data_IF_715845784264
#
_entry.id   IF_715845784264
#
_cell.length_a   1.000
_cell.length_b   1.000
_cell.length_c   1.000
_cell.angle_alpha   90.00
_cell.angle_beta   90.00
_cell.angle_gamma   90.00
#
_symmetry.space_group_name_H-M   'P 1'
#
loop_
_entity.id
_entity.type
_entity.pdbx_description
1 polymer ?
#
# COMPACT_ATOMS: atom_id res chain seq x y z
N UNK A 1 3.40 28.74 7.95
CA UNK A 1 2.67 28.29 7.11
C UNK A 1 3.78 27.28 6.14
N UNK A 2 3.22 25.92 5.38
CA UNK A 2 4.42 25.38 4.65
C UNK A 2 4.07 26.09 3.36
N UNK A 3 5.38 26.61 2.51
CA UNK A 3 5.67 26.76 1.11
C UNK A 3 4.97 26.35 0.07
N UNK A 4 4.80 26.80 -0.88
CA UNK A 4 4.09 26.24 -2.25
C UNK A 4 4.39 25.10 -2.52
N UNK A 5 5.64 24.61 -2.67
CA UNK A 5 6.77 23.43 -2.76
C UNK A 5 6.66 22.11 -1.84
N UNK A 6 6.69 22.78 -0.56
CA UNK A 6 6.10 22.30 0.34
C UNK A 6 5.01 21.25 0.59
N UNK A 7 3.81 22.26 0.28
CA UNK A 7 2.75 22.13 0.05
C UNK A 7 2.23 20.74 -1.52
N UNK A 8 2.99 21.22 -2.44
CA UNK A 8 3.22 19.93 -3.75
C UNK A 8 3.64 19.23 -3.30
N UNK A 9 4.70 19.38 -2.64
CA UNK A 9 5.58 17.59 -2.81
C UNK A 9 5.01 16.67 -0.96
N UNK A 10 4.07 16.89 -0.66
CA UNK A 10 3.73 16.38 0.79
C UNK A 10 3.23 15.12 -0.20
N UNK A 11 3.73 13.83 0.38
CA UNK A 11 2.93 12.53 0.08
C UNK A 11 3.12 12.20 -1.33
N UNK A 12 4.14 13.06 -1.87
CA UNK A 12 4.06 12.76 -3.59
C UNK A 12 4.38 10.94 -3.51
N UNK A 13 5.11 10.24 -3.07
CA UNK A 13 6.23 9.54 -3.75
C UNK A 13 5.61 8.63 -2.74
N UNK A 14 4.50 7.00 -3.24
CA UNK A 14 4.19 6.35 -2.86
C UNK A 14 5.60 5.05 -3.28
N UNK A 15 5.66 3.90 -2.31
CA UNK A 15 6.07 3.01 -2.00
C UNK A 15 5.76 2.30 -2.78
N UNK A 16 6.59 1.37 -3.93
CA UNK A 16 5.99 0.54 -4.49
C UNK A 16 7.68 -0.46 -4.69
N UNK A 17 7.81 -1.18 -3.57
CA UNK A 17 9.12 -1.84 -3.43
C UNK A 17 8.93 -2.84 -3.49
N UNK A 18 7.39 -3.64 -3.55
CA UNK A 18 7.02 -4.63 -3.99
C UNK A 18 7.14 -5.04 -5.26
N UNK A 19 7.27 -4.28 -6.27
CA UNK A 19 6.92 -4.24 -7.85
C UNK A 19 8.29 -4.12 -8.28
N UNK A 20 8.43 -5.01 -9.72
CA UNK A 20 9.53 -5.12 -10.28
C UNK A 20 9.78 -3.29 -10.85
N UNK A 21 11.22 -3.14 -10.58
CA UNK A 21 12.42 -4.15 -10.72
C UNK A 21 12.66 -4.31 -9.09
N UNK A 22 12.41 -3.88 -8.13
CA UNK A 22 12.78 -3.87 -6.73
C UNK A 22 12.68 -5.62 -6.73
N UNK A 23 11.53 -5.70 -6.32
CA UNK A 23 10.39 -7.23 -6.11
C UNK A 23 10.83 -7.42 -4.47
N UNK A 24 10.79 -6.64 -3.82
CA UNK A 24 11.81 -6.66 -2.33
C UNK A 24 10.43 -8.19 -1.42
N UNK A 25 11.09 -8.74 -1.14
CA UNK A 25 10.27 -9.59 0.26
C UNK A 25 9.55 -8.72 1.05
N UNK A 26 8.65 -8.82 1.12
CA UNK A 26 7.68 -8.11 2.35
C UNK A 26 7.65 -7.84 3.42
N UNK A 27 8.79 -8.56 4.07
CA UNK A 27 9.09 -8.21 5.58
C UNK A 27 10.26 -7.10 4.74
N UNK A 28 10.80 -7.31 4.13
CA UNK A 28 12.15 -5.83 3.75
C UNK A 28 11.66 -4.62 3.12
N UNK A 29 10.56 -4.68 2.32
CA UNK A 29 9.37 -3.43 1.75
C UNK A 29 9.29 -2.49 2.81
N UNK A 30 8.59 -3.70 4.25
CA UNK A 30 8.16 -2.83 5.52
C UNK A 30 8.88 -2.28 6.04
N UNK A 31 10.18 -2.81 6.19
CA UNK A 31 11.00 -2.31 7.05
C UNK A 31 11.60 -0.79 6.29
N UNK A 32 12.13 -1.04 5.28
CA UNK A 32 12.43 0.33 4.04
C UNK A 32 11.56 1.01 4.49
N UNK A 33 10.16 0.71 4.09
CA UNK A 33 9.17 1.95 4.43
C UNK A 33 9.49 2.84 5.39
N UNK A 34 9.71 1.79 6.68
CA UNK A 34 9.24 2.18 8.09
C UNK A 34 10.79 2.97 8.46
N UNK A 35 11.69 2.67 7.93
CA UNK A 35 13.09 3.63 7.99
C UNK A 35 12.74 4.65 7.07
N UNK A 36 12.27 4.80 5.95
CA UNK A 36 11.61 6.14 4.98
C UNK A 36 10.75 6.96 5.66
N UNK A 37 10.34 6.24 6.81
CA UNK A 37 9.11 7.22 7.51
C UNK A 37 9.61 8.28 8.58
N UNK A 38 10.99 7.29 8.99
CA UNK A 38 11.56 7.71 10.37
C UNK A 38 12.45 8.59 9.57
N UNK A 39 12.85 9.24 8.49
CA UNK A 39 13.41 10.28 7.41
C UNK A 39 13.33 11.68 7.90
N UNK A 40 13.99 12.53 7.40
CA UNK A 40 13.96 13.93 7.53
C UNK A 40 13.22 14.17 5.70
N UNK A 41 12.95 13.38 5.10
CA UNK A 41 11.65 13.48 3.80
C UNK A 41 10.54 12.73 4.59
N UNK A 42 10.15 12.26 5.17
CA UNK A 42 8.61 11.35 5.35
C UNK A 42 7.50 12.19 5.19
N UNK A 43 7.96 13.76 4.86
CA UNK A 43 6.52 14.10 4.75
C UNK A 43 6.79 14.10 3.26
N UNK A 44 7.22 13.30 2.37
CA UNK A 44 6.94 13.19 0.76
C UNK A 44 6.66 11.89 0.62
N UNK A 45 6.09 11.03 1.59
CA UNK A 45 6.25 9.88 1.64
C UNK A 45 4.94 9.14 1.16
N UNK A 46 3.81 8.84 0.36
CA UNK A 46 2.36 8.61 0.01
C UNK A 46 2.36 7.41 0.38
N UNK A 47 1.38 6.54 -0.10
CA UNK A 47 1.05 5.07 0.21
C UNK A 47 2.32 4.03 0.43
N UNK A 48 1.92 2.71 0.88
CA UNK A 48 2.55 1.63 0.69
C UNK A 48 1.90 1.14 -0.54
N UNK A 49 2.35 0.21 -1.91
CA UNK A 49 1.63 -0.18 -2.44
C UNK A 49 1.91 -1.61 -2.24
N UNK A 50 0.70 -2.33 -2.12
CA UNK A 50 0.78 -3.86 -2.54
C UNK A 50 -0.62 -4.46 -3.38
N UNK A 51 0.15 -5.83 -3.24
CA UNK A 51 -0.74 -6.30 -4.47
C UNK A 51 -2.05 -6.86 -3.61
N UNK A 52 -2.93 -6.68 -4.22
CA UNK A 52 -4.19 -7.17 -3.20
C UNK A 52 -4.24 -8.86 -2.91
N UNK A 53 -3.37 -9.70 -3.49
CA UNK A 53 -3.29 -11.06 -2.86
C UNK A 53 -2.49 -10.98 -1.71
N UNK A 54 -1.51 -9.78 -1.68
CA UNK A 54 -0.69 -9.78 -0.01
C UNK A 54 -0.58 -9.04 0.80
N UNK A 55 -2.39 -8.78 0.76
CA UNK A 55 -2.67 -7.76 1.99
C UNK A 55 -2.54 -8.65 2.98
N UNK A 56 -3.06 -10.06 2.98
CA UNK A 56 -3.68 -10.65 4.46
C UNK A 56 -1.88 -11.22 5.31
N UNK A 57 -1.00 -10.91 3.85
CA UNK A 57 0.54 -11.13 4.79
C UNK A 57 0.91 -9.83 5.17
N UNK A 58 1.14 -8.68 4.96
CA UNK A 58 0.36 -7.42 5.17
C UNK A 58 0.26 -6.95 6.66
N UNK A 59 -1.50 -7.40 6.51
CA UNK A 59 -1.82 -7.48 7.63
C UNK A 59 -1.24 -8.22 9.04
N UNK A 60 -0.79 -9.34 8.62
CA UNK A 60 0.01 -10.21 9.53
C UNK A 60 1.28 -9.47 9.83
N UNK A 61 2.49 -9.47 9.28
CA UNK A 61 3.48 -8.28 9.42
C UNK A 61 3.34 -6.69 9.98
N UNK A 62 2.29 -6.24 9.94
CA UNK A 62 1.90 -5.36 10.76
C UNK A 62 1.31 -5.44 12.03
N UNK A 63 0.76 -6.62 12.11
CA UNK A 63 0.30 -7.06 14.02
C UNK A 63 -1.03 -6.47 14.04
N UNK A 64 -1.47 -6.15 12.68
CA UNK A 64 -2.90 -5.11 12.54
C UNK A 64 -2.40 -4.15 12.80
N UNK A 65 -1.73 -3.12 12.89
CA UNK A 65 -1.35 -1.72 13.51
C UNK A 65 -0.37 -1.38 12.46
N UNK A 66 -1.29 -0.80 11.32
CA UNK A 66 -0.71 0.12 9.99
C UNK A 66 0.33 1.62 10.87
N UNK A 67 0.31 1.68 11.83
CA UNK A 67 1.23 2.87 12.39
C UNK A 67 0.63 4.11 11.42
N UNK A 68 -0.52 4.05 11.38
CA UNK A 68 -0.82 5.64 10.66
C UNK A 68 -0.26 5.61 9.18
N UNK A 69 0.35 4.86 8.40
CA UNK A 69 0.34 4.02 7.05
C UNK A 69 -1.35 4.70 6.03
N UNK A 70 -0.69 5.39 4.70
CA UNK A 70 -1.93 5.03 4.50
C UNK A 70 -1.36 3.66 3.28
N UNK A 71 -2.44 2.68 2.54
CA UNK A 71 -1.98 1.39 2.06
C UNK A 71 -2.80 1.69 0.71
N UNK A 72 -1.92 1.60 -0.43
CA UNK A 72 -2.89 1.42 -1.79
C UNK A 72 -2.69 0.45 -2.14
N UNK A 73 -3.80 -0.48 -2.75
CA UNK A 73 -3.99 -2.14 -3.25
C UNK A 73 -4.16 -2.26 -4.47
N UNK A 74 -2.85 -3.00 -5.10
CA UNK A 74 -3.31 -3.06 -6.51
C UNK A 74 -3.97 -4.83 -6.77
N UNK A 75 -5.25 -4.38 -7.80
CA UNK A 75 -5.60 -5.68 -8.26
C UNK A 75 -4.38 -6.10 -8.87
N UNK A 76 -4.30 -7.74 -8.64
CA UNK A 76 -3.38 -8.43 -9.05
C UNK A 76 -3.69 -10.00 -9.52
N UNK A 77 -5.22 -9.95 -9.96
CA UNK A 77 -6.42 -11.03 -10.76
C UNK A 77 -5.56 -10.73 -12.32
N UNK A 78 -6.32 -11.84 -12.74
CA UNK A 78 -6.41 -11.87 -14.27
C UNK A 78 -6.83 -10.57 -15.36
N UNK A 79 -6.18 -9.98 -15.91
CA UNK A 79 -6.14 -8.48 -16.32
C UNK A 79 -7.62 -8.36 -17.77
N UNK A 80 -7.63 -9.88 -18.54
CA UNK A 80 -8.37 -9.78 -19.38
C UNK A 80 -8.80 -11.10 -19.46
N UNK A 81 -9.95 -11.79 -19.46
CA UNK A 81 -10.77 -12.88 -20.16
C UNK A 81 -12.37 -12.87 -19.83
N UNK A 82 -13.03 -13.92 -19.91
CA UNK A 82 -13.92 -14.35 -19.61
C UNK A 82 -14.36 -14.29 -18.17
N UNK A 83 -13.46 -14.36 -17.05
CA UNK A 83 -13.27 -14.30 -15.97
C UNK A 83 -12.86 -12.96 -15.21
N UNK A 84 -12.20 -12.00 -15.73
CA UNK A 84 -11.62 -10.64 -15.15
C UNK A 84 -12.70 -10.00 -14.24
N UNK A 85 -14.27 -9.95 -14.33
CA UNK A 85 -15.11 -9.96 -13.37
C UNK A 85 -15.01 -10.19 -12.11
N UNK A 86 -14.94 -11.36 -11.95
CA UNK A 86 -15.02 -12.59 -10.92
C UNK A 86 -13.89 -12.36 -10.70
N UNK A 87 -12.50 -12.16 -11.03
CA UNK A 87 -11.26 -11.87 -10.59
C UNK A 87 -11.47 -10.55 -9.70
N UNK A 88 -11.86 -9.31 -10.12
CA UNK A 88 -11.56 -8.06 -9.75
C UNK A 88 -12.77 -8.05 -8.58
N UNK A 89 -13.56 -9.21 -8.38
CA UNK A 89 -14.48 -9.03 -7.17
C UNK A 89 -13.78 -9.87 -5.87
N UNK A 90 -13.17 -10.98 -6.78
CA UNK A 90 -11.91 -11.54 -5.52
C UNK A 90 -11.11 -10.50 -5.04
N UNK A 91 -10.78 -9.72 -5.65
CA UNK A 91 -9.61 -8.94 -5.02
C UNK A 91 -10.15 -7.76 -4.37
N UNK A 92 -11.20 -7.11 -4.45
CA UNK A 92 -12.31 -6.26 -3.78
C UNK A 92 -12.37 -6.89 -2.49
N UNK A 93 -13.21 -8.13 -2.32
CA UNK A 93 -13.38 -8.92 -1.30
C UNK A 93 -11.88 -9.17 -0.50
N UNK A 94 -10.66 -9.35 -0.41
CA UNK A 94 -9.69 -9.29 -0.01
C UNK A 94 -9.57 -8.04 0.44
N UNK A 95 -9.62 -6.70 -0.64
CA UNK A 95 -9.43 -5.61 0.32
C UNK A 95 -10.54 -4.59 1.33
N UNK A 96 -11.49 -5.58 1.02
CA UNK A 96 -12.47 -4.93 2.26
C UNK A 96 -12.31 -6.28 3.45
N UNK A 97 -11.83 -7.21 3.32
CA UNK A 97 -11.73 -8.33 4.44
C UNK A 97 -9.97 -7.18 5.11
N UNK A 98 -9.54 -6.68 4.55
CA UNK A 98 -8.04 -5.74 5.05
C UNK A 98 -8.19 -4.63 5.71
N UNK A 99 -9.34 -4.19 5.03
CA UNK A 99 -10.02 -2.77 5.99
C UNK A 99 -10.58 -2.75 6.74
N UNK A 100 -11.54 -4.20 6.86
CA UNK A 100 -12.24 -4.13 8.42
C UNK A 100 -11.07 -4.39 9.63
N UNK A 101 -9.92 -5.23 9.38
CA UNK A 101 -9.25 -5.16 10.23
C UNK A 101 -8.26 -4.05 10.42
N UNK A 102 -7.62 -3.56 9.45
CA UNK A 102 -7.05 -1.62 9.57
C UNK A 102 -7.26 -0.90 9.84
N UNK A 103 -8.52 -0.73 9.63
CA UNK A 103 -9.04 0.90 10.46
C UNK A 103 -8.73 1.73 9.03
N UNK A 104 -9.23 1.82 7.49
CA UNK A 104 -9.04 2.10 6.13
C UNK A 104 -9.76 3.63 6.55
N UNK A 105 -8.95 4.47 6.37
CA UNK A 105 -9.00 5.91 6.17
C UNK A 105 -9.78 6.35 4.38
N UNK A 106 -9.57 5.29 3.52
CA UNK A 106 -9.93 5.85 2.14
C UNK A 106 -10.03 4.75 1.31
N UNK A 107 -10.95 4.66 0.46
CA UNK A 107 -11.04 3.78 -0.61
C UNK A 107 -11.50 4.89 -1.84
N UNK A 108 -9.99 4.73 -2.68
CA UNK A 108 -10.48 5.68 -3.72
C UNK A 108 -10.19 4.71 -5.26
#
# INVERSE_FOLDING_TARGET
MSDARHAFLAHLIDDAALFPPASLPLGEAVAEHRLAAAGPHSWMQGRFLCPASRLPDLAAALDGDAGGWTIGAVLDGPARGGAWVEAVRADLDVVASFAEHAAVDLVE
#
